data_IF_851120984463
#
_entry.id   IF_851120984463
#
_cell.length_a   1.000
_cell.length_b   1.000
_cell.length_c   1.000
_cell.angle_alpha   90.00
_cell.angle_beta   90.00
_cell.angle_gamma   90.00
#
_symmetry.space_group_name_H-M   'P 1'
#
loop_
_entity.id
_entity.type
_entity.pdbx_description
1 polymer ?
#
# COMPACT_ATOMS: atom_id res chain seq x y z
N UNK A 1 -19.23 -8.38 -17.78
CA UNK A 1 -17.74 -8.15 -17.73
C UNK A 1 -17.87 -7.23 -16.12
N UNK A 2 -17.06 -8.05 -15.24
CA UNK A 2 -16.98 -7.58 -13.99
C UNK A 2 -16.52 -5.91 -14.14
N UNK A 3 -16.00 -5.17 -12.94
CA UNK A 3 -15.78 -3.31 -13.28
C UNK A 3 -14.31 -3.80 -13.38
N UNK A 4 -14.03 -3.06 -14.33
CA UNK A 4 -12.44 -2.40 -14.61
C UNK A 4 -11.83 -2.63 -13.14
N UNK A 5 -10.85 -3.41 -12.49
CA UNK A 5 -10.83 -3.27 -11.08
C UNK A 5 -10.02 -2.51 -10.63
N UNK A 6 -10.48 -1.66 -9.94
CA UNK A 6 -10.64 -0.56 -8.94
C UNK A 6 -9.26 -0.57 -7.88
N UNK A 7 -9.36 -1.90 -7.19
CA UNK A 7 -8.02 -2.23 -6.47
C UNK A 7 -7.37 -1.56 -5.98
N UNK A 8 -6.18 -1.47 -6.91
CA UNK A 8 -5.24 -0.89 -7.85
C UNK A 8 -5.21 0.50 -7.73
N UNK A 9 -5.84 0.82 -8.21
CA UNK A 9 -6.69 2.57 -7.84
C UNK A 9 -6.46 3.25 -6.57
N UNK A 10 -7.89 2.10 -6.43
CA UNK A 10 -7.79 2.33 -4.38
C UNK A 10 -6.46 2.31 -3.45
N UNK A 11 -5.49 1.13 -3.78
CA UNK A 11 -4.59 1.05 -3.53
C UNK A 11 -3.18 2.05 -3.41
N UNK A 12 -2.84 3.17 -4.36
CA UNK A 12 -2.55 3.97 -4.82
C UNK A 12 -3.26 5.24 -3.92
N UNK A 13 -4.41 5.48 -4.11
CA UNK A 13 -4.91 6.67 -3.32
C UNK A 13 -4.50 6.25 -1.91
N UNK A 14 -4.47 5.29 -1.23
CA UNK A 14 -4.06 4.97 0.18
C UNK A 14 -2.94 4.64 0.33
N UNK A 15 -2.11 4.54 -0.62
CA UNK A 15 -0.18 4.86 -0.55
C UNK A 15 -0.05 5.87 -0.50
N UNK A 16 -0.66 6.84 -1.03
CA UNK A 16 -0.20 8.17 -1.57
C UNK A 16 -0.65 9.49 -0.15
N UNK A 17 -1.89 8.96 0.47
CA UNK A 17 -2.56 9.77 1.70
C UNK A 17 -1.40 8.92 2.74
N UNK A 18 -0.60 8.22 3.15
CA UNK A 18 0.08 7.91 3.83
C UNK A 18 1.44 8.68 3.72
N UNK A 19 1.79 9.12 2.37
CA UNK A 19 2.66 9.60 2.39
C UNK A 19 3.91 8.65 1.84
N UNK A 20 2.89 7.54 1.09
CA UNK A 20 3.97 6.24 0.23
C UNK A 20 3.88 6.17 -1.08
N UNK A 21 4.01 5.60 -1.41
CA UNK A 21 3.62 5.13 -3.77
C UNK A 21 3.58 3.99 -3.44
N UNK A 22 2.72 3.60 -4.83
CA UNK A 22 2.65 1.99 -5.10
C UNK A 22 2.69 1.75 -6.34
N UNK A 23 3.28 0.63 -6.94
CA UNK A 23 3.63 0.43 -8.03
C UNK A 23 3.03 -0.44 -8.48
N UNK A 24 2.37 -0.95 -9.53
CA UNK A 24 1.52 -2.65 -9.70
C UNK A 24 1.94 -2.82 -11.19
N UNK A 25 2.07 -4.04 -11.79
CA UNK A 25 2.30 -4.62 -12.81
C UNK A 25 2.33 -5.78 -13.15
N UNK A 26 3.12 -6.37 -14.03
CA UNK A 26 3.80 -7.69 -14.73
C UNK A 26 5.36 -8.08 -13.87
N UNK A 27 5.40 -9.42 -13.43
CA UNK A 27 6.35 -9.42 -12.44
C UNK A 27 7.27 -10.37 -13.19
N UNK A 28 8.59 -10.27 -13.12
CA UNK A 28 9.70 -11.00 -13.64
C UNK A 28 9.60 -12.41 -13.24
N UNK A 29 9.17 -13.50 -13.86
CA UNK A 29 8.66 -14.83 -13.72
C UNK A 29 7.49 -15.03 -14.39
N UNK A 30 6.87 -14.10 -14.37
CA UNK A 30 5.12 -14.05 -14.77
C UNK A 30 4.43 -13.50 -13.53
N UNK A 31 3.21 -13.71 -13.68
CA UNK A 31 2.00 -13.36 -12.86
C UNK A 31 2.19 -11.38 -12.46
N UNK A 32 1.54 -10.76 -11.92
CA UNK A 32 0.99 -9.46 -11.22
C UNK A 32 1.93 -9.06 -10.17
N UNK A 33 2.93 -8.35 -9.92
CA UNK A 33 2.92 -7.94 -8.89
C UNK A 33 2.28 -6.63 -8.32
N UNK A 34 2.31 -5.81 -6.83
CA UNK A 34 2.10 -4.76 -6.10
C UNK A 34 3.25 -4.74 -5.24
N UNK A 35 3.77 -3.71 -5.49
CA UNK A 35 4.85 -3.09 -4.52
C UNK A 35 4.30 -1.95 -4.11
N UNK A 36 4.19 -1.42 -2.57
CA UNK A 36 4.45 0.00 -1.91
C UNK A 36 5.51 -0.02 -1.22
N UNK A 37 5.63 1.29 -1.07
CA UNK A 37 6.80 1.96 0.36
C UNK A 37 5.87 2.66 0.97
N UNK A 38 6.17 2.58 2.34
CA UNK A 38 5.43 3.55 3.29
C UNK A 38 6.32 4.17 4.27
N UNK A 39 6.55 5.30 4.09
CA UNK A 39 7.10 5.70 5.64
C UNK A 39 6.77 5.01 6.95
N UNK A 40 7.73 4.43 7.52
CA UNK A 40 7.55 3.69 8.99
C UNK A 40 7.29 5.20 9.81
N UNK A 41 6.12 5.17 10.88
CA UNK A 41 5.99 5.94 12.07
C UNK A 41 7.61 5.76 12.48
N UNK A 42 7.73 6.97 13.34
CA UNK A 42 8.38 6.52 14.42
C UNK A 42 7.87 5.40 15.41
N UNK A 43 8.95 4.73 15.42
CA UNK A 43 8.65 3.58 16.67
C UNK A 43 8.19 3.49 18.12
N UNK A 44 7.24 4.78 17.99
CA UNK A 44 6.55 5.34 19.01
C UNK A 44 6.52 3.77 19.78
N UNK A 45 7.20 3.44 20.70
CA UNK A 45 7.36 2.31 21.84
C UNK A 45 5.57 2.44 22.62
N UNK A 46 5.26 1.44 22.14
CA UNK A 46 4.14 0.82 22.64
C UNK A 46 3.97 0.96 24.02
N UNK A 47 4.04 1.96 24.41
CA UNK A 47 3.53 2.31 25.68
C UNK A 47 3.35 3.52 26.03
N UNK A 48 1.87 3.46 26.58
CA UNK A 48 1.41 3.43 28.18
C UNK A 48 -0.11 3.04 27.58
N UNK A 49 -0.66 2.54 28.54
CA UNK A 49 -1.96 1.80 28.83
C UNK A 49 -3.09 2.89 28.30
N UNK A 50 -4.43 2.82 27.59
CA UNK A 50 -5.52 3.81 28.28
C UNK A 50 -5.62 3.51 29.99
N UNK A 51 -5.49 5.10 30.06
CA UNK A 51 -5.86 5.49 31.56
C UNK A 51 -7.12 5.84 31.53
#
# INVERSE_FOLDING_TARGET
TGPTGSGVTGMRERARALGGDLTAGPAPGGGFAVHATLPLAPLAAQEEPRR
#
